data_IF_660251647292
#
_entry.id   IF_660251647292
#
_cell.length_a   1.000
_cell.length_b   1.000
_cell.length_c   1.000
_cell.angle_alpha   90.00
_cell.angle_beta   90.00
_cell.angle_gamma   90.00
#
_symmetry.space_group_name_H-M   'P 1'
#
loop_
_entity.id
_entity.type
_entity.pdbx_description
1 polymer ?
#
# COMPACT_ATOMS: atom_id res chain seq x y z
N UNK A 1 -8.00 26.13 12.26
CA UNK A 1 -8.20 26.49 11.04
C UNK A 1 -7.29 26.16 10.19
N UNK A 2 -6.69 25.25 9.65
CA UNK A 2 -5.45 25.51 8.84
C UNK A 2 -5.76 24.92 7.62
N UNK A 3 -5.99 25.41 6.53
CA UNK A 3 -5.84 24.93 4.83
C UNK A 3 -4.82 24.31 4.51
N UNK A 4 -4.58 23.03 3.71
CA UNK A 4 -3.44 22.68 3.24
C UNK A 4 -3.86 22.00 1.82
N UNK A 5 -2.98 22.26 0.75
CA UNK A 5 -3.66 22.27 -0.52
C UNK A 5 -3.76 21.04 -0.84
N UNK A 6 -4.44 20.37 -1.93
CA UNK A 6 -4.52 19.30 -2.78
C UNK A 6 -3.86 19.40 -3.66
N UNK A 7 -2.11 18.91 -3.22
CA UNK A 7 -1.30 18.89 -4.22
C UNK A 7 -1.90 17.23 -4.57
N UNK A 8 -1.76 17.55 -6.26
CA UNK A 8 -2.00 15.99 -6.71
C UNK A 8 -1.37 14.79 -5.97
N UNK A 9 -2.19 13.66 -5.72
CA UNK A 9 -0.83 12.90 -5.17
C UNK A 9 -0.34 12.66 -5.58
N UNK A 10 1.55 13.03 -5.19
CA UNK A 10 2.28 11.74 -5.42
C UNK A 10 2.17 11.04 -5.09
N UNK A 11 2.79 10.13 -5.90
CA UNK A 11 2.58 8.29 -5.08
C UNK A 11 3.57 8.52 -4.06
N UNK A 12 2.80 8.23 -3.00
CA UNK A 12 3.09 8.16 -1.76
C UNK A 12 4.38 7.14 -1.09
N UNK A 13 5.21 6.86 -0.97
CA UNK A 13 5.88 5.97 0.04
C UNK A 13 5.34 5.34 0.82
N UNK A 14 5.61 3.77 0.24
CA UNK A 14 4.87 3.15 1.59
C UNK A 14 5.48 2.72 2.54
N UNK A 15 4.61 2.53 4.06
CA UNK A 15 5.34 3.24 4.95
C UNK A 15 6.33 1.39 5.36
N UNK A 16 7.73 1.32 5.63
CA UNK A 16 8.48 0.96 5.74
C UNK A 16 8.60 -0.38 6.92
N UNK A 17 7.93 0.61 8.30
CA UNK A 17 8.21 -0.68 9.49
C UNK A 17 7.35 -2.15 9.61
N UNK A 18 7.84 -2.65 9.89
CA UNK A 18 7.66 -4.13 10.12
C UNK A 18 6.29 -4.17 10.51
N UNK A 19 5.62 -4.93 9.60
CA UNK A 19 4.19 -4.93 10.25
C UNK A 19 3.20 -3.82 9.45
N UNK A 20 3.45 -2.93 8.78
CA UNK A 20 2.36 -2.07 8.50
C UNK A 20 1.43 -2.43 7.46
N UNK A 21 0.70 -1.83 7.42
CA UNK A 21 -1.20 -2.80 6.49
C UNK A 21 -1.55 -1.27 5.36
N UNK A 22 -1.27 -1.83 4.31
CA UNK A 22 -1.82 -0.16 3.34
C UNK A 22 -2.66 -1.23 2.42
N UNK A 23 -3.42 -0.09 1.78
CA UNK A 23 -5.26 -0.60 1.12
C UNK A 23 -4.65 -0.40 -0.30
N UNK A 24 -5.08 -1.71 -1.02
CA UNK A 24 -4.80 -1.08 -2.59
C UNK A 24 -5.92 -2.07 -3.24
N UNK A 25 -7.08 -1.26 -3.77
CA UNK A 25 -8.29 -1.45 -4.29
C UNK A 25 -9.25 -1.93 -3.49
N UNK A 26 -9.37 -1.26 -2.35
CA UNK A 26 -10.48 -2.35 -1.55
C UNK A 26 -9.45 -3.24 -0.51
N UNK A 27 -8.29 -3.93 -1.07
CA UNK A 27 -8.23 -4.81 0.30
C UNK A 27 -6.73 -4.66 0.45
N UNK A 28 -6.56 -5.54 1.68
CA UNK A 28 -5.62 -5.21 2.89
C UNK A 28 -3.97 -5.34 2.29
N UNK A 29 -3.27 -5.25 2.20
CA UNK A 29 -1.51 -5.40 2.11
C UNK A 29 -0.90 -5.42 2.88
N UNK A 30 -0.31 -6.74 3.42
CA UNK A 30 0.42 -6.19 4.82
C UNK A 30 2.14 -6.33 4.32
N UNK A 31 3.30 -5.34 4.82
CA UNK A 31 4.72 -5.79 4.73
C UNK A 31 4.60 -6.63 5.31
N UNK A 32 5.77 -7.70 4.88
CA UNK A 32 6.59 -8.49 5.06
C UNK A 32 8.18 -8.33 4.56
N UNK A 33 8.62 -7.71 5.48
CA UNK A 33 10.09 -7.04 5.33
C UNK A 33 11.08 -8.52 6.39
N UNK A 34 11.19 -9.04 5.19
CA UNK A 34 12.24 -10.50 5.27
C UNK A 34 13.96 -9.95 4.94
N UNK A 35 14.80 -10.79 4.54
CA UNK A 35 16.19 -11.13 4.36
C UNK A 35 16.23 -10.64 3.20
N UNK A 36 15.48 -9.95 2.27
CA UNK A 36 15.65 -9.87 1.14
C UNK A 36 14.57 -8.46 0.84
N UNK A 37 14.18 -8.22 -0.37
CA UNK A 37 13.29 -7.45 -0.93
C UNK A 37 11.89 -7.09 -0.08
N UNK A 38 11.52 -5.87 0.39
CA UNK A 38 10.54 -5.75 1.28
C UNK A 38 9.00 -6.43 0.10
N UNK A 39 7.72 -7.08 0.64
CA UNK A 39 6.79 -7.16 -0.46
C UNK A 39 5.71 -6.76 0.34
N UNK A 40 4.85 -6.86 -0.36
CA UNK A 40 3.37 -6.25 0.30
C UNK A 40 2.72 -7.53 -0.26
N UNK A 41 2.30 -8.31 0.97
CA UNK A 41 1.24 -9.54 0.80
C UNK A 41 -0.09 -9.43 1.16
N UNK A 42 -0.70 -9.87 0.07
CA UNK A 42 -2.34 -9.73 0.19
C UNK A 42 -3.17 -10.46 -0.51
N UNK A 43 -4.23 -10.24 -0.59
CA UNK A 43 -5.26 -11.01 -2.29
C UNK A 43 -5.28 -9.78 -3.24
N UNK A 44 -5.61 -10.59 -4.58
CA UNK A 44 -6.17 -10.27 -5.65
C UNK A 44 -7.61 -10.22 -5.77
N UNK A 45 -8.24 -9.53 -7.00
CA UNK A 45 -9.25 -9.23 -6.61
C UNK A 45 -10.38 -10.29 -6.68
N UNK A 46 -9.71 -11.82 -6.92
CA UNK A 46 -10.08 -12.95 -7.33
C UNK A 46 -9.93 -13.64 -5.58
N UNK A 47 -9.46 -13.11 -4.43
CA UNK A 47 -8.92 -13.61 -3.37
C UNK A 47 -7.88 -14.93 -3.28
N UNK A 48 -7.05 -14.59 -4.56
CA UNK A 48 -5.88 -15.71 -4.73
C UNK A 48 -4.81 -14.69 -3.88
N UNK A 49 -3.87 -15.50 -3.21
CA UNK A 49 -2.49 -14.78 -2.71
C UNK A 49 -1.75 -14.22 -3.59
N UNK A 50 -1.63 -12.50 -3.21
CA UNK A 50 -0.76 -11.68 -4.22
C UNK A 50 0.43 -10.94 -3.23
N UNK A 51 1.59 -11.31 -4.16
CA UNK A 51 2.36 -10.01 -3.26
C UNK A 51 3.25 -9.51 -4.31
N UNK A 52 3.26 -8.04 -3.80
CA UNK A 52 3.37 -6.82 -4.27
C UNK A 52 4.62 -6.27 -3.92
N UNK A 53 5.54 -5.42 -5.10
CA UNK A 53 6.74 -4.80 -5.05
C UNK A 53 5.92 -3.21 -4.41
N UNK A 54 6.77 -2.43 -3.46
CA UNK A 54 6.75 -1.34 -3.70
C UNK A 54 6.45 -0.46 -4.69
N UNK A 55 7.08 -0.63 -5.90
CA UNK A 55 6.66 -0.25 -7.29
C UNK A 55 5.64 -0.31 -7.63
N UNK A 56 5.33 -1.73 -7.80
CA UNK A 56 3.50 -2.17 -8.20
C UNK A 56 2.64 -1.21 -7.36
N UNK A 57 2.61 -1.26 -5.54
CA UNK A 57 1.83 -0.86 -5.32
C UNK A 57 1.31 0.78 -5.30
N UNK A 58 2.48 1.00 -5.39
CA UNK A 58 2.41 2.49 -6.04
C UNK A 58 2.30 3.18 -7.20
N UNK A 59 2.09 2.18 -8.23
CA UNK A 59 1.37 2.24 -9.66
C UNK A 59 -0.44 2.15 -9.35
N UNK A 60 -0.62 1.12 -8.57
CA UNK A 60 -1.96 0.82 -8.38
C UNK A 60 -2.85 1.64 -7.59
N UNK A 61 -2.17 2.64 -6.63
CA UNK A 61 -2.62 3.74 -5.82
C UNK A 61 -3.27 3.06 -4.34
N UNK A 62 -2.38 3.10 -3.25
CA UNK A 62 -2.31 2.28 -2.24
C UNK A 62 -2.90 4.02 -1.21
N UNK A 63 -3.56 3.63 -0.18
CA UNK A 63 -4.01 4.48 1.26
C UNK A 63 -3.94 3.81 2.25
N UNK A 64 -3.15 4.60 3.26
CA UNK A 64 -3.17 4.06 4.78
C UNK A 64 -4.42 3.57 5.26
N UNK A 65 -5.51 4.20 4.48
CA UNK A 65 -7.15 3.91 5.21
C UNK A 65 -7.53 3.24 4.22
N UNK A 66 -8.60 1.90 4.81
CA UNK A 66 -9.80 1.42 4.22
C UNK A 66 -10.26 2.89 3.41
N UNK A 67 -10.93 2.71 1.91
CA UNK A 67 -12.10 3.77 1.59
C UNK A 67 -13.24 3.45 2.43
N UNK A 68 -14.05 4.17 3.26
CA UNK A 68 -15.57 3.85 3.58
C UNK A 68 -16.45 3.86 2.58
#
# INVERSE_FOLDING_TARGET
>A
MSTEAATGPEPAEPPTAPCSVVWCSDRPYVLESGRGRPRWVGCDDRGRPEALSTAQLRRRGWTHRRSR
#
